data_IF_372936332452
#
_entry.id   IF_372936332452
#
_cell.length_a   1.000
_cell.length_b   1.000
_cell.length_c   1.000
_cell.angle_alpha   90.00
_cell.angle_beta   90.00
_cell.angle_gamma   90.00
#
_symmetry.space_group_name_H-M   'P 1'
#
loop_
_entity.id
_entity.type
_entity.pdbx_description
1 polymer ?
#
# COMPACT_ATOMS: atom_id res chain seq x y z
N UNK A 1 -29.36 -33.63 -39.86
CA UNK A 1 -28.89 -32.56 -39.65
C UNK A 1 -27.33 -32.52 -39.43
N UNK A 2 -26.66 -32.02 -40.46
CA UNK A 2 -25.02 -32.35 -40.09
C UNK A 2 -24.62 -30.93 -39.46
N UNK A 3 -24.44 -30.85 -38.26
CA UNK A 3 -23.91 -29.17 -37.95
C UNK A 3 -22.54 -29.21 -38.48
N UNK A 4 -22.49 -27.79 -39.31
CA UNK A 4 -21.39 -27.71 -39.97
C UNK A 4 -20.28 -26.97 -38.68
N UNK A 5 -19.19 -28.14 -38.24
CA UNK A 5 -18.02 -27.54 -37.97
C UNK A 5 -17.65 -26.58 -38.55
N UNK A 6 -17.77 -25.32 -37.85
CA UNK A 6 -16.93 -24.40 -38.73
C UNK A 6 -15.11 -24.38 -38.19
N UNK A 7 -14.76 -24.77 -38.90
CA UNK A 7 -12.92 -24.85 -38.65
C UNK A 7 -12.75 -23.65 -38.79
N UNK A 8 -11.66 -22.99 -37.29
CA UNK A 8 -11.57 -21.36 -37.25
C UNK A 8 -9.70 -21.41 -37.41
N UNK A 9 -9.21 -20.77 -38.32
CA UNK A 9 -7.52 -20.69 -38.06
C UNK A 9 -7.28 -19.42 -37.03
N UNK A 10 -6.79 -20.20 -35.95
CA UNK A 10 -6.58 -19.03 -35.01
C UNK A 10 -4.79 -18.76 -34.98
N UNK A 11 -4.18 -17.79 -35.24
CA UNK A 11 -3.08 -17.23 -35.22
C UNK A 11 -2.64 -16.74 -34.31
N UNK A 12 -1.58 -17.33 -33.88
CA UNK A 12 -0.37 -17.13 -32.27
C UNK A 12 0.48 -16.42 -32.24
N UNK A 13 0.51 -15.52 -31.96
CA UNK A 13 2.05 -14.70 -32.02
C UNK A 13 2.84 -15.06 -30.39
N UNK A 14 3.92 -15.83 -30.05
CA UNK A 14 4.48 -16.03 -29.13
C UNK A 14 6.13 -15.63 -29.66
N UNK A 15 6.99 -14.90 -28.82
CA UNK A 15 8.35 -14.89 -28.56
C UNK A 15 8.82 -14.48 -30.27
N UNK A 16 7.93 -14.28 -31.14
CA UNK A 16 7.89 -13.18 -32.65
C UNK A 16 7.81 -14.58 -33.69
N UNK A 17 7.81 -16.02 -33.01
CA UNK A 17 6.97 -17.20 -33.87
C UNK A 17 5.54 -16.80 -33.83
N UNK A 18 4.98 -17.28 -35.51
CA UNK A 18 3.51 -17.16 -35.41
C UNK A 18 3.24 -18.73 -35.58
N UNK A 19 2.07 -19.27 -34.63
CA UNK A 19 1.61 -20.50 -34.74
C UNK A 19 0.16 -20.73 -34.99
N UNK A 20 -0.31 -21.25 -36.23
CA UNK A 20 -1.58 -21.71 -36.75
C UNK A 20 -2.26 -22.80 -35.68
N UNK A 21 -3.16 -22.28 -35.53
CA UNK A 21 -3.77 -23.89 -34.86
C UNK A 21 -5.26 -23.94 -35.37
N UNK A 22 -5.44 -24.80 -35.99
CA UNK A 22 -6.69 -25.24 -36.42
C UNK A 22 -7.88 -25.54 -35.62
N UNK A 23 -9.19 -25.11 -35.10
CA UNK A 23 -10.16 -25.33 -34.08
C UNK A 23 -11.79 -25.25 -34.34
N UNK A 24 -12.32 -25.84 -34.08
CA UNK A 24 -13.24 -25.64 -34.50
C UNK A 24 -13.97 -24.73 -33.45
N UNK A 25 -14.86 -23.61 -33.64
CA UNK A 25 -15.22 -22.48 -34.07
C UNK A 25 -15.89 -22.66 -32.29
N UNK A 26 -16.85 -23.80 -31.93
CA UNK A 26 -17.45 -23.82 -30.24
C UNK A 26 -16.50 -24.55 -29.29
N UNK A 27 -14.93 -24.87 -29.55
CA UNK A 27 -14.21 -25.23 -29.13
C UNK A 27 -13.86 -24.12 -27.78
N UNK A 28 -13.21 -24.78 -26.73
CA UNK A 28 -13.43 -24.07 -25.27
C UNK A 28 -11.82 -23.58 -25.62
N UNK A 29 -11.69 -22.35 -24.47
CA UNK A 29 -10.56 -21.52 -24.60
C UNK A 29 -9.16 -22.65 -24.04
N UNK A 30 -9.59 -23.41 -22.72
CA UNK A 30 -8.89 -24.66 -22.51
C UNK A 30 -8.26 -25.44 -24.10
N UNK A 31 -9.09 -25.66 -24.68
CA UNK A 31 -8.41 -26.82 -25.80
C UNK A 31 -7.41 -25.88 -26.71
N UNK A 32 -7.65 -24.49 -27.16
CA UNK A 32 -6.87 -24.01 -27.69
C UNK A 32 -5.30 -23.61 -26.24
N UNK A 33 -5.40 -23.58 -25.10
CA UNK A 33 -4.70 -23.63 -24.50
C UNK A 33 -3.65 -24.97 -24.73
N UNK A 34 -4.60 -25.75 -24.68
CA UNK A 34 -3.53 -27.49 -24.23
C UNK A 34 -3.03 -27.77 -25.67
N UNK A 35 -3.30 -27.36 -26.72
CA UNK A 35 -3.26 -27.20 -28.40
C UNK A 35 -1.32 -26.34 -28.33
N UNK A 36 -2.11 -25.28 -28.17
CA UNK A 36 -0.62 -24.11 -27.60
C UNK A 36 0.33 -25.05 -26.49
N UNK A 37 -0.24 -25.71 -25.83
CA UNK A 37 0.90 -26.04 -24.69
C UNK A 37 1.84 -27.20 -25.75
N UNK A 38 1.44 -28.05 -25.98
CA UNK A 38 1.73 -29.55 -27.48
C UNK A 38 3.06 -28.42 -27.78
N UNK A 39 2.64 -27.72 -28.34
CA UNK A 39 3.61 -27.13 -29.85
C UNK A 39 4.67 -25.92 -28.99
N UNK A 40 4.16 -25.50 -27.74
CA UNK A 40 5.31 -24.52 -27.06
C UNK A 40 5.96 -24.56 -26.16
N UNK A 41 5.85 -25.88 -25.17
CA UNK A 41 5.89 -26.06 -24.16
C UNK A 41 5.83 -25.54 -22.81
N UNK A 42 4.81 -24.60 -22.77
CA UNK A 42 4.83 -23.47 -22.09
C UNK A 42 3.97 -24.22 -20.90
N UNK A 43 3.95 -24.04 -19.41
CA UNK A 43 3.81 -24.09 -18.27
C UNK A 43 2.15 -23.90 -18.40
N UNK A 44 1.36 -24.43 -18.16
CA UNK A 44 0.18 -24.02 -18.21
C UNK A 44 -0.74 -22.28 -17.42
N UNK A 45 -0.16 -22.90 -16.01
CA UNK A 45 -0.11 -21.46 -15.13
C UNK A 45 0.28 -20.65 -15.38
N UNK A 46 1.73 -20.42 -16.35
CA UNK A 46 2.05 -18.83 -16.90
C UNK A 46 1.02 -18.26 -18.01
N UNK A 47 0.84 -19.26 -18.70
CA UNK A 47 -0.05 -19.12 -20.14
C UNK A 47 -1.08 -17.81 -20.11
N UNK A 48 -0.53 -16.45 -20.39
CA UNK A 48 -2.07 -15.28 -20.82
C UNK A 48 -1.78 -15.33 -22.27
N UNK A 49 -2.69 -14.97 -22.91
CA UNK A 49 -3.17 -14.54 -24.35
C UNK A 49 -4.07 -13.72 -24.30
N UNK A 50 -3.19 -12.18 -25.14
CA UNK A 50 -3.74 -11.09 -25.46
C UNK A 50 -4.56 -11.15 -26.70
N UNK A 51 -6.11 -11.33 -26.13
CA UNK A 51 -6.89 -10.71 -27.63
C UNK A 51 -7.17 -9.48 -27.93
N UNK A 52 -7.18 -8.93 -29.18
CA UNK A 52 -7.50 -7.47 -29.32
C UNK A 52 -8.99 -7.66 -29.39
N UNK A 53 -9.26 -6.41 -28.63
CA UNK A 53 -11.20 -6.49 -28.62
C UNK A 53 -11.74 -5.49 -30.04
N UNK A 54 -12.65 -6.17 -30.30
CA UNK A 54 -13.50 -5.61 -31.88
C UNK A 54 -13.79 -4.31 -31.33
N UNK A 55 -14.57 -4.32 -30.23
CA UNK A 55 -16.01 -3.08 -30.03
C UNK A 55 -15.17 -2.07 -28.86
N UNK A 56 -14.28 -2.36 -28.19
CA UNK A 56 -13.31 -1.25 -27.36
C UNK A 56 -11.87 -1.07 -27.86
N UNK A 57 -11.28 0.37 -27.69
CA UNK A 57 -10.02 0.44 -28.13
C UNK A 57 -9.30 -0.29 -26.08
N UNK A 58 -8.86 -1.65 -26.66
CA UNK A 58 -7.91 -2.56 -25.71
C UNK A 58 -8.08 -4.10 -26.03
N UNK A 59 -7.06 -4.19 -25.05
CA UNK A 59 -7.18 -5.89 -25.13
C UNK A 59 -7.38 -6.50 -24.03
N UNK A 60 -8.36 -7.52 -24.31
CA UNK A 60 -8.15 -8.72 -23.36
C UNK A 60 -7.19 -9.31 -22.95
N UNK A 61 -6.88 -9.89 -21.87
CA UNK A 61 -6.10 -10.85 -21.36
C UNK A 61 -6.65 -11.93 -20.61
N UNK A 62 -6.43 -13.24 -21.30
CA UNK A 62 -7.18 -14.57 -20.82
C UNK A 62 -5.79 -15.55 -20.28
N UNK A 63 -6.53 -16.48 -19.53
CA UNK A 63 -5.61 -17.34 -18.84
C UNK A 63 -6.99 -18.85 -19.41
N UNK A 64 -5.93 -19.71 -20.37
CA UNK A 64 -6.82 -20.49 -20.94
C UNK A 64 -7.25 -21.75 -19.60
N UNK A 65 -6.34 -21.60 -19.12
CA UNK A 65 -6.36 -22.57 -17.23
C UNK A 65 -6.98 -22.06 -16.05
N UNK A 66 -7.45 -21.07 -15.83
CA UNK A 66 -8.23 -20.46 -15.65
C UNK A 66 -9.43 -20.74 -15.11
N UNK A 67 -10.08 -21.36 -14.01
CA UNK A 67 -11.50 -21.55 -13.70
C UNK A 67 -12.46 -20.44 -14.69
N UNK A 68 -12.48 -19.26 -14.38
CA UNK A 68 -12.93 -18.24 -15.01
C UNK A 68 -13.41 -17.97 -16.27
N UNK A 69 -11.85 -18.69 -17.41
CA UNK A 69 -11.83 -18.37 -18.68
C UNK A 69 -12.08 -19.67 -19.34
N UNK A 70 -12.11 -21.22 -18.57
CA UNK A 70 -11.38 -22.57 -19.49
C UNK A 70 -12.85 -22.74 -19.95
N UNK A 71 -13.61 -22.21 -19.32
CA UNK A 71 -15.41 -22.37 -20.21
C UNK A 71 -16.04 -21.53 -21.30
N UNK A 72 -14.76 -20.78 -21.61
CA UNK A 72 -15.52 -19.40 -22.77
C UNK A 72 -14.91 -20.18 -23.79
N UNK A 73 -16.49 -19.87 -24.87
CA UNK A 73 -15.93 -20.01 -26.24
C UNK A 73 -14.89 -19.44 -26.73
N UNK A 74 -14.82 -19.59 -28.15
CA UNK A 74 -13.81 -19.07 -28.76
C UNK A 74 -14.46 -17.71 -29.56
N UNK A 75 -15.62 -18.09 -29.57
CA UNK A 75 -16.60 -16.51 -30.05
C UNK A 75 -16.87 -15.41 -28.92
N UNK A 76 -16.86 -15.81 -27.52
CA UNK A 76 -16.64 -14.86 -26.28
C UNK A 76 -15.51 -14.29 -25.73
N UNK A 77 -14.53 -15.08 -26.37
CA UNK A 77 -13.01 -14.86 -26.43
C UNK A 77 -12.55 -13.35 -27.33
N UNK A 78 -13.51 -13.51 -28.13
CA UNK A 78 -13.13 -12.61 -29.43
C UNK A 78 -12.02 -13.04 -30.25
N UNK A 79 -12.11 -14.07 -30.63
CA UNK A 79 -11.10 -15.14 -31.18
C UNK A 79 -11.74 -15.25 -32.51
N UNK A 80 -11.34 -14.99 -33.52
CA UNK A 80 -12.06 -14.72 -34.54
C UNK A 80 -10.98 -14.66 -35.42
N UNK A 81 -11.25 -15.87 -36.87
CA UNK A 81 -10.45 -16.12 -37.96
C UNK A 81 -10.02 -14.98 -38.71
N UNK A 82 -8.22 -15.05 -38.91
CA UNK A 82 -7.60 -13.75 -39.32
C UNK A 82 -7.57 -12.84 -38.04
N UNK A 83 -7.54 -12.85 -36.79
CA UNK A 83 -7.00 -11.98 -36.10
C UNK A 83 -5.54 -12.83 -35.05
N UNK A 84 -4.61 -12.03 -35.09
CA UNK A 84 -3.40 -12.61 -34.09
C UNK A 84 -3.48 -12.35 -32.89
N UNK A 85 -3.63 -13.31 -32.22
CA UNK A 85 -3.22 -12.95 -31.01
C UNK A 85 -2.25 -13.36 -29.91
N UNK A 86 -1.47 -12.77 -28.87
CA UNK A 86 -0.34 -12.45 -28.26
C UNK A 86 -0.46 -13.50 -27.67
N UNK A 87 0.58 -14.52 -27.29
CA UNK A 87 0.74 -15.53 -26.41
C UNK A 87 1.77 -14.80 -25.70
N UNK A 88 1.91 -15.34 -24.24
CA UNK A 88 3.20 -15.05 -23.03
C UNK A 88 2.82 -16.39 -21.83
N UNK A 89 4.22 -16.98 -21.97
CA UNK A 89 4.46 -17.66 -21.21
C UNK A 89 5.78 -18.43 -21.29
N UNK A 90 6.26 -19.31 -19.97
CA UNK A 90 7.42 -19.30 -19.70
C UNK A 90 7.38 -20.88 -19.90
N UNK A 91 8.45 -21.51 -20.69
CA UNK A 91 8.62 -23.17 -20.96
C UNK A 91 9.06 -23.25 -19.10
N UNK A 92 8.71 -25.29 -19.11
CA UNK A 92 9.32 -25.74 -17.60
C UNK A 92 10.59 -25.58 -17.73
N UNK A 93 11.65 -25.88 -18.90
CA UNK A 93 12.87 -25.49 -19.05
C UNK A 93 13.33 -24.05 -18.47
N UNK A 94 13.18 -23.81 -18.61
CA UNK A 94 13.05 -22.05 -18.90
C UNK A 94 13.38 -21.50 -17.64
N UNK A 95 12.02 -22.26 -16.42
CA UNK A 95 11.76 -22.24 -15.09
C UNK A 95 12.96 -22.38 -14.06
N UNK A 96 13.20 -23.59 -14.99
CA UNK A 96 14.40 -24.45 -14.30
C UNK A 96 15.95 -24.07 -14.36
N UNK A 97 16.18 -23.46 -15.66
CA UNK A 97 17.26 -22.46 -15.70
C UNK A 97 17.77 -21.21 -14.79
N UNK A 98 16.15 -20.61 -14.75
CA UNK A 98 16.34 -19.55 -14.00
C UNK A 98 16.70 -19.66 -12.73
N UNK A 99 15.80 -21.15 -12.27
CA UNK A 99 15.99 -20.94 -10.55
C UNK A 99 17.71 -21.97 -10.68
N UNK A 100 18.10 -22.36 -11.60
CA UNK A 100 19.78 -23.03 -11.58
C UNK A 100 20.48 -21.85 -11.36
N UNK A 101 19.95 -20.78 -12.44
CA UNK A 101 20.87 -19.67 -12.53
C UNK A 101 20.82 -18.66 -11.08
N UNK A 102 19.78 -18.76 -10.26
CA UNK A 102 19.76 -18.29 -9.28
C UNK A 102 20.44 -18.57 -8.18
N UNK A 103 20.73 -20.41 -8.55
CA UNK A 103 21.68 -20.90 -7.47
C UNK A 103 23.22 -20.40 -7.63
N UNK A 104 23.36 -20.03 -8.66
CA UNK A 104 25.09 -20.09 -8.88
C UNK A 104 25.51 -18.57 -8.86
N UNK A 105 24.92 -17.56 -8.67
CA UNK A 105 24.90 -16.32 -8.42
C UNK A 105 24.89 -16.03 -7.26
N UNK A 106 25.28 -16.14 -6.13
CA UNK A 106 25.44 -16.49 -4.77
C UNK A 106 25.74 -14.89 -4.16
N UNK A 107 26.02 -14.13 -5.21
CA UNK A 107 26.20 -12.37 -4.40
C UNK A 107 24.86 -11.43 -4.78
N UNK A 108 23.58 -11.66 -5.15
CA UNK A 108 22.56 -11.33 -5.35
C UNK A 108 21.43 -11.89 -4.38
N UNK A 109 21.32 -11.18 -3.06
CA UNK A 109 20.02 -11.73 -2.03
C UNK A 109 18.48 -11.92 -3.07
N UNK A 110 17.93 -13.27 -3.03
CA UNK A 110 16.47 -13.22 -3.70
C UNK A 110 15.55 -12.28 -3.40
N UNK A 111 14.48 -11.82 -4.28
CA UNK A 111 13.45 -10.85 -3.79
C UNK A 111 12.85 -11.60 -2.14
N UNK A 112 12.91 -12.60 -2.19
CA UNK A 112 12.06 -13.13 -1.17
C UNK A 112 13.28 -13.10 -0.14
N UNK A 113 14.08 -13.46 -0.33
CA UNK A 113 15.09 -13.09 0.88
C UNK A 113 15.72 -11.87 1.26
N UNK A 114 15.12 -10.59 0.61
CA UNK A 114 15.26 -9.00 0.77
C UNK A 114 13.72 -8.71 1.19
N UNK A 115 13.15 -9.13 1.06
CA UNK A 115 11.53 -9.11 1.74
C UNK A 115 11.56 -9.59 2.95
N UNK A 116 11.94 -10.73 3.23
CA UNK A 116 12.72 -11.30 4.61
C UNK A 116 13.52 -10.39 5.40
N UNK A 117 14.33 -10.12 4.65
CA UNK A 117 15.27 -9.25 5.11
C UNK A 117 14.86 -7.77 5.93
N UNK A 118 13.59 -7.30 4.82
CA UNK A 118 12.77 -6.19 5.45
C UNK A 118 11.49 -6.69 6.66
N UNK A 119 11.02 -7.06 6.56
CA UNK A 119 10.40 -7.65 7.57
C UNK A 119 10.91 -8.36 8.37
N UNK A 120 12.20 -8.87 8.55
CA UNK A 120 12.69 -8.91 9.70
C UNK A 120 13.31 -7.60 10.39
N UNK A 121 14.19 -6.84 9.51
CA UNK A 121 14.39 -5.48 10.05
C UNK A 121 12.99 -4.65 10.82
N UNK A 122 11.77 -5.62 10.19
CA UNK A 122 10.78 -4.45 10.66
C UNK A 122 10.25 -5.40 11.92
N UNK A 123 10.36 -6.70 12.24
CA UNK A 123 10.08 -7.36 13.21
C UNK A 123 10.99 -7.79 14.51
N UNK A 124 12.17 -7.57 13.84
CA UNK A 124 13.58 -7.55 14.85
C UNK A 124 13.47 -6.14 15.45
N UNK A 125 12.96 -5.03 15.41
CA UNK A 125 12.47 -4.01 16.69
C UNK A 125 11.89 -4.90 17.32
N UNK A 126 12.94 -5.21 18.64
CA UNK A 126 12.55 -5.93 19.40
C UNK A 126 11.50 -5.13 20.19
N UNK A 127 10.20 -5.73 21.03
CA UNK A 127 9.33 -4.87 21.64
C UNK A 127 10.11 -3.95 22.75
N UNK A 128 10.58 -2.86 21.85
CA UNK A 128 11.00 -2.35 22.89
C UNK A 128 9.97 -1.43 23.72
N UNK A 129 10.01 -2.05 24.79
CA UNK A 129 8.95 -1.19 25.67
C UNK A 129 8.93 -0.42 25.55
N UNK A 130 7.82 1.11 25.21
CA UNK A 130 7.75 1.93 24.61
C UNK A 130 8.01 3.03 26.25
N UNK A 131 9.75 3.14 26.16
CA UNK A 131 10.21 3.58 26.93
C UNK A 131 10.46 4.90 26.50
N UNK A 132 9.78 6.25 27.24
CA UNK A 132 9.33 7.74 27.14
C UNK A 132 10.88 8.05 27.19
N UNK A 133 11.14 8.87 26.00
CA UNK A 133 12.85 9.47 26.32
C UNK A 133 12.60 10.27 27.25
N UNK A 134 13.59 9.99 28.22
CA UNK A 134 14.42 10.79 29.44
C UNK A 134 14.67 11.57 29.21
N UNK A 135 14.73 13.09 28.91
CA UNK A 135 15.49 14.20 29.00
C UNK A 135 15.05 15.69 29.14
N UNK A 136 15.85 16.83 28.75
CA UNK A 136 15.25 18.13 29.11
C UNK A 136 14.03 17.96 27.78
N UNK A 137 14.14 17.97 26.28
CA UNK A 137 13.52 17.96 25.65
C UNK A 137 12.54 16.95 24.69
N UNK A 138 11.85 16.46 26.16
CA UNK A 138 10.73 15.82 25.84
C UNK A 138 9.31 16.25 26.15
N UNK A 139 8.12 15.60 26.26
CA UNK A 139 6.83 15.79 26.81
C UNK A 139 6.63 14.66 27.93
N UNK A 140 6.29 15.86 29.03
CA UNK A 140 6.43 15.22 30.27
C UNK A 140 5.53 14.92 31.01
N UNK A 141 3.90 15.03 30.53
CA UNK A 141 2.89 14.27 31.26
C UNK A 141 1.94 13.96 29.34
N UNK A 142 1.00 13.06 29.71
CA UNK A 142 -0.04 12.48 29.22
C UNK A 142 -1.35 12.62 29.97
N UNK A 143 -2.34 13.51 28.59
CA UNK A 143 -3.90 13.21 29.50
C UNK A 143 -4.77 12.94 27.86
N UNK A 144 -5.17 11.75 28.62
CA UNK A 144 -6.25 11.24 27.63
C UNK A 144 -7.75 11.84 27.86
N UNK A 145 -8.24 11.94 26.66
CA UNK A 145 -10.06 12.58 27.24
C UNK A 145 -10.71 11.64 27.68
N UNK A 146 -11.40 12.02 28.89
CA UNK A 146 -12.12 11.47 29.73
C UNK A 146 -13.66 12.29 29.69
N UNK A 147 -14.42 11.82 29.42
CA UNK A 147 -15.99 12.23 29.34
C UNK A 147 -16.85 11.46 30.37
N UNK A 148 -17.04 12.16 31.82
CA UNK A 148 -18.10 11.86 32.71
C UNK A 148 -19.03 10.93 32.11
N UNK A 149 -19.28 9.93 32.51
CA UNK A 149 -20.58 9.07 31.55
C UNK A 149 -20.53 8.67 30.21
N UNK A 150 -19.55 8.85 29.75
CA UNK A 150 -19.19 8.62 28.02
C UNK A 150 -18.25 6.93 28.06
N UNK A 151 -18.75 5.81 27.84
CA UNK A 151 -17.69 4.44 27.32
C UNK A 151 -17.45 4.94 26.06
N UNK A 152 -15.93 5.73 26.28
CA UNK A 152 -15.10 5.95 24.91
C UNK A 152 -14.44 4.34 23.91
N UNK A 153 -14.91 4.03 22.99
CA UNK A 153 -14.75 3.16 22.07
C UNK A 153 -13.82 3.57 20.46
N UNK A 154 -12.58 3.36 20.74
CA UNK A 154 -11.72 2.43 21.20
C UNK A 154 -11.46 3.31 22.83
N UNK A 155 -10.79 2.45 24.04
CA UNK A 155 -10.35 3.09 25.07
C UNK A 155 -9.69 3.98 25.45
N UNK A 156 -9.26 4.74 26.27
CA UNK A 156 -8.82 6.12 26.96
C UNK A 156 -7.17 5.05 26.96
N UNK A 157 -6.90 3.92 27.15
CA UNK A 157 -5.78 2.93 27.46
C UNK A 157 -4.70 2.99 25.68
N UNK A 158 -5.74 2.80 24.76
CA UNK A 158 -5.10 2.48 23.80
C UNK A 158 -4.52 4.47 22.38
N UNK A 159 -5.72 5.38 22.78
CA UNK A 159 -5.17 6.78 23.11
C UNK A 159 -4.11 7.11 23.72
N UNK A 160 -3.96 6.43 24.87
CA UNK A 160 -2.38 7.00 25.73
C UNK A 160 -1.54 6.04 25.11
N UNK A 161 -1.37 4.85 24.54
CA UNK A 161 -0.56 3.84 23.49
C UNK A 161 -0.16 4.95 22.72
N UNK A 162 -0.95 5.58 22.02
CA UNK A 162 -0.70 6.40 20.50
C UNK A 162 -0.05 7.63 20.88
N UNK A 163 -0.22 8.48 21.81
CA UNK A 163 0.55 9.20 22.26
C UNK A 163 1.90 9.03 22.72
N UNK A 164 2.02 7.96 23.58
CA UNK A 164 3.52 7.54 23.82
C UNK A 164 4.66 6.63 22.37
N UNK A 165 3.46 6.16 21.99
CA UNK A 165 3.95 6.20 20.41
C UNK A 165 4.51 7.27 19.35
N UNK A 166 3.95 8.22 19.47
CA UNK A 166 4.26 9.54 18.97
C UNK A 166 5.59 10.33 19.78
N UNK A 167 5.47 10.62 21.02
CA UNK A 167 6.25 10.85 21.80
C UNK A 167 7.69 10.35 21.72
N UNK A 168 7.74 8.86 21.48
CA UNK A 168 8.52 7.96 21.45
C UNK A 168 9.57 7.74 19.72
N UNK A 169 8.80 8.25 18.96
CA UNK A 169 9.00 8.76 17.60
C UNK A 169 10.59 9.17 17.01
N UNK A 170 11.45 8.56 16.55
CA UNK A 170 12.70 9.06 16.29
C UNK A 170 12.87 10.08 15.58
N UNK A 171 12.14 10.80 14.62
CA UNK A 171 11.22 11.82 14.03
C UNK A 171 11.51 13.01 15.08
N UNK A 172 10.08 12.54 15.63
CA UNK A 172 10.24 13.95 16.64
C UNK A 172 10.91 14.28 17.58
N UNK A 173 11.67 13.15 18.57
CA UNK A 173 12.66 13.52 19.49
C UNK A 173 13.96 14.03 18.33
N UNK A 174 14.61 13.60 17.19
CA UNK A 174 15.36 14.26 16.71
C UNK A 174 15.19 16.17 16.53
N UNK A 175 13.73 16.50 16.43
CA UNK A 175 13.32 18.01 16.22
C UNK A 175 13.49 18.47 17.58
N UNK A 176 12.59 17.61 18.87
CA UNK A 176 12.55 18.24 19.74
C UNK A 176 14.32 18.60 20.26
N UNK A 177 15.05 17.99 20.21
CA UNK A 177 16.44 17.93 20.70
C UNK A 177 17.12 19.00 19.81
N UNK A 178 16.81 19.25 18.77
CA UNK A 178 17.33 19.66 17.19
C UNK A 178 16.94 21.20 17.82
N UNK A 179 15.81 21.84 18.17
CA UNK A 179 14.96 23.27 18.62
C UNK A 179 14.78 23.05 20.12
N UNK A 180 15.82 21.99 20.79
CA UNK A 180 15.54 22.31 22.07
C UNK A 180 14.47 22.57 23.12
N UNK A 181 13.06 22.09 22.46
CA UNK A 181 11.89 22.41 22.16
C UNK A 181 11.54 21.27 23.96
N UNK A 182 11.13 21.79 24.81
CA UNK A 182 10.28 21.03 25.75
C UNK A 182 8.71 21.37 25.25
N UNK A 183 7.53 20.25 26.12
CA UNK A 183 6.72 20.12 26.02
C UNK A 183 6.39 19.65 27.42
N UNK A 184 5.26 20.55 27.95
CA UNK A 184 4.88 20.14 29.21
C UNK A 184 3.74 19.00 29.59
N UNK A 185 2.83 19.16 28.93
CA UNK A 185 1.85 18.22 28.81
C UNK A 185 1.27 18.45 27.10
N UNK A 186 1.04 16.79 26.48
CA UNK A 186 0.11 16.37 25.48
C UNK A 186 -1.56 15.77 26.23
N UNK A 187 -2.25 16.55 25.83
CA UNK A 187 -3.64 16.07 26.11
C UNK A 187 -4.52 15.69 24.40
N UNK A 188 -5.64 14.90 24.80
CA UNK A 188 -6.34 14.40 23.73
C UNK A 188 -7.46 15.34 23.71
N UNK A 189 -7.83 16.06 22.45
CA UNK A 189 -8.97 16.78 22.43
C UNK A 189 -10.12 16.07 21.75
N UNK A 190 -11.31 16.51 22.56
CA UNK A 190 -12.64 15.84 22.38
C UNK A 190 -12.79 16.12 20.74
N UNK A 191 -13.30 15.41 19.40
CA UNK A 191 -14.22 16.47 18.93
C UNK A 191 -15.79 16.78 18.99
N UNK A 192 -15.26 17.81 19.21
CA UNK A 192 -16.16 19.01 19.31
C UNK A 192 -15.97 20.03 18.29
N UNK A 193 -16.91 19.60 16.90
CA UNK A 193 -17.08 20.26 15.69
C UNK A 193 -16.74 19.31 14.50
N UNK A 194 -17.32 18.97 13.28
CA UNK A 194 -17.73 18.14 12.75
C UNK A 194 -16.49 18.42 11.31
N UNK A 195 -15.48 17.49 11.11
CA UNK A 195 -14.30 17.76 10.03
C UNK A 195 -15.56 18.42 8.70
N UNK A 196 -15.22 19.56 7.88
CA UNK A 196 -16.08 20.12 6.70
C UNK A 196 -17.44 20.65 6.90
N UNK A 197 -18.18 20.41 8.10
CA UNK A 197 -19.46 21.40 8.54
C UNK A 197 -19.11 21.92 9.16
N UNK A 198 -17.99 22.35 10.13
CA UNK A 198 -17.98 23.48 11.24
C UNK A 198 -17.21 24.43 10.65
N UNK A 199 -16.99 25.84 10.64
CA UNK A 199 -16.35 26.88 9.70
C UNK A 199 -14.83 27.02 10.41
N UNK A 200 -14.24 26.04 11.50
CA UNK A 200 -12.62 25.61 11.82
C UNK A 200 -12.65 24.01 12.38
N UNK A 201 -12.24 23.36 12.03
CA UNK A 201 -11.86 22.02 12.70
C UNK A 201 -10.79 22.60 13.02
N UNK A 202 -10.83 22.47 14.77
CA UNK A 202 -9.23 22.22 15.25
C UNK A 202 -8.68 20.61 15.20
N UNK A 203 -7.93 20.80 14.47
CA UNK A 203 -7.14 19.32 14.27
C UNK A 203 -5.70 19.14 15.87
N UNK A 204 -5.55 20.46 15.89
CA UNK A 204 -4.47 20.15 17.32
C UNK A 204 -4.35 21.51 18.08
N UNK A 205 -4.39 21.79 18.79
CA UNK A 205 -4.02 23.32 19.42
C UNK A 205 -2.55 23.26 20.65
N UNK A 206 -1.31 24.18 19.96
CA UNK A 206 -0.55 24.71 20.73
C UNK A 206 -0.74 25.83 21.85
N UNK A 207 -0.97 25.53 22.92
CA UNK A 207 -0.98 26.83 24.13
C UNK A 207 0.47 26.65 25.14
N UNK A 208 0.57 28.89 25.13
CA UNK A 208 1.75 29.25 25.28
C UNK A 208 2.82 28.50 25.34
N UNK A 209 2.94 28.07 24.08
CA UNK A 209 4.27 28.13 23.24
C UNK A 209 5.18 26.35 24.21
N UNK A 210 3.84 25.44 24.08
CA UNK A 210 4.60 24.56 24.66
C UNK A 210 4.44 23.82 25.97
N UNK A 211 3.39 24.83 26.87
CA UNK A 211 2.85 24.17 27.78
C UNK A 211 2.06 23.25 27.77
N UNK A 212 0.94 23.19 27.49
CA UNK A 212 0.04 22.34 26.91
C UNK A 212 -0.31 22.08 25.28
N UNK A 213 0.34 20.51 24.31
CA UNK A 213 -0.11 20.38 23.25
C UNK A 213 -1.79 19.56 22.70
N UNK A 214 -2.83 20.00 22.70
CA UNK A 214 -3.63 19.19 22.71
C UNK A 214 -3.94 18.33 21.55
N UNK A 215 -4.11 17.67 21.22
CA UNK A 215 -3.84 17.18 19.37
C UNK A 215 -5.45 16.18 19.12
N UNK A 216 -6.10 15.95 18.67
CA UNK A 216 -7.44 14.78 17.74
C UNK A 216 -6.70 13.83 17.80
N UNK A 217 -7.10 12.70 18.51
CA UNK A 217 -6.89 11.29 17.89
C UNK A 217 -7.86 10.59 17.48
N UNK A 218 -9.17 11.10 18.04
CA UNK A 218 -10.17 10.43 17.26
C UNK A 218 -10.64 10.64 16.09
N UNK A 219 -11.83 9.75 15.14
CA UNK A 219 -12.23 10.02 14.55
C UNK A 219 -13.88 10.69 15.03
N UNK A 220 -14.22 11.51 14.42
CA UNK A 220 -15.91 12.18 14.59
C UNK A 220 -16.77 11.44 14.89
N UNK A 221 -17.07 10.55 14.28
CA UNK A 221 -18.23 9.16 14.75
C UNK A 221 -17.31 8.70 16.08
N UNK A 222 -15.93 9.01 16.87
CA UNK A 222 -15.82 8.71 18.51
C UNK A 222 -15.33 7.12 18.19
N UNK A 223 -15.89 6.14 17.02
CA UNK A 223 -15.62 4.78 17.14
C UNK A 223 -14.09 4.47 16.40
N UNK A 224 -13.50 4.92 16.28
CA UNK A 224 -12.27 4.94 15.71
C UNK A 224 -10.91 5.84 15.64
N UNK A 225 -9.44 5.27 15.76
CA UNK A 225 -8.67 6.45 15.62
C UNK A 225 -8.29 7.19 14.51
N UNK A 226 -7.49 8.38 14.34
CA UNK A 226 -6.94 8.90 12.50
C UNK A 226 -6.16 8.06 12.44
N UNK A 227 -5.45 8.16 11.23
CA UNK A 227 -4.70 7.44 10.81
C UNK A 227 -3.10 7.97 11.60
N UNK A 228 -1.90 7.49 12.08
CA UNK A 228 -1.08 7.75 12.27
C UNK A 228 -0.21 9.15 12.05
N UNK A 229 0.00 8.83 10.40
CA UNK A 229 0.27 9.51 9.88
C UNK A 229 -0.08 11.25 9.61
N UNK A 230 -1.41 11.07 9.79
CA UNK A 230 -1.92 12.35 10.08
C UNK A 230 -1.55 12.85 11.13
N UNK A 231 -2.16 11.96 12.60
CA UNK A 231 -1.76 12.78 13.83
C UNK A 231 0.00 13.52 14.00
N UNK A 232 0.32 12.48 13.19
CA UNK A 232 2.05 12.95 13.58
C UNK A 232 2.46 14.61 12.82
N UNK A 233 1.79 14.39 10.99
CA UNK A 233 1.87 15.95 10.80
C UNK A 233 0.98 16.71 11.17
N UNK A 234 0.07 16.68 12.23
CA UNK A 234 -0.81 17.98 13.18
C UNK A 234 0.04 18.13 14.26
N UNK A 235 1.16 16.83 14.83
CA UNK A 235 1.88 17.48 15.99
C UNK A 235 3.48 18.06 15.36
N UNK A 236 3.98 17.75 14.17
CA UNK A 236 4.94 18.74 14.06
C UNK A 236 4.39 19.74 13.50
N UNK A 237 3.39 20.29 13.25
CA UNK A 237 2.50 21.92 12.65
C UNK A 237 2.54 22.36 14.53
N UNK A 238 1.51 21.76 15.27
CA UNK A 238 1.69 22.29 16.43
C UNK A 238 2.98 22.65 17.10
N UNK A 239 3.78 21.72 16.92
CA UNK A 239 5.72 21.87 17.50
C UNK A 239 5.92 23.07 16.67
N UNK A 240 5.43 23.87 15.46
CA UNK A 240 6.10 24.84 14.77
C UNK A 240 5.49 25.73 15.80
N UNK A 241 4.43 25.73 16.04
CA UNK A 241 3.51 27.31 16.86
C UNK A 241 4.42 27.53 18.66
N UNK A 242 5.39 26.66 18.97
CA UNK A 242 6.26 27.30 19.69
C UNK A 242 7.43 28.02 19.61
N UNK A 243 7.19 28.74 18.27
CA UNK A 243 8.10 29.85 18.09
C UNK A 243 7.35 30.85 16.98
N UNK A 244 6.06 30.33 15.83
CA UNK A 244 5.75 31.14 15.48
C UNK A 244 4.03 31.13 15.75
N UNK A 245 2.87 32.02 16.33
CA UNK A 245 1.74 31.83 16.66
C UNK A 245 0.71 31.85 15.49
N UNK A 246 0.84 33.06 14.48
CA UNK A 246 0.46 33.37 13.52
C UNK A 246 0.78 32.43 12.27
N UNK A 247 -0.07 32.07 11.35
CA UNK A 247 0.19 31.37 9.91
C UNK A 247 0.87 32.35 9.12
N UNK A 248 2.07 32.94 9.38
CA UNK A 248 2.88 33.52 8.26
C UNK A 248 3.80 32.76 7.40
N UNK A 249 4.91 33.87 6.11
CA UNK A 249 5.48 33.06 5.55
C UNK A 249 6.65 32.03 5.87
N UNK A 250 6.81 32.77 7.70
CA UNK A 250 8.05 31.81 8.33
C UNK A 250 7.41 30.60 9.21
N UNK A 251 6.33 30.42 9.63
CA UNK A 251 5.94 29.37 10.15
C UNK A 251 5.73 28.38 9.02
N UNK A 252 5.01 28.51 7.91
CA UNK A 252 5.32 27.60 6.88
C UNK A 252 6.43 27.13 5.97
N UNK A 253 7.45 28.20 6.31
CA UNK A 253 8.93 27.31 6.04
C UNK A 253 9.72 26.24 7.55
N UNK A 254 8.87 27.25 8.70
CA UNK A 254 9.93 25.96 9.65
C UNK A 254 8.86 24.87 9.57
N UNK A 255 7.72 25.10 9.41
CA UNK A 255 6.60 23.43 9.55
C UNK A 255 7.17 22.61 8.54
N UNK A 256 7.31 23.37 7.20
CA UNK A 256 7.88 22.71 5.87
C UNK A 256 9.42 21.80 6.24
N UNK A 257 9.95 22.77 7.22
CA UNK A 257 11.66 22.19 7.69
C UNK A 257 11.56 21.11 8.40
N UNK A 258 10.67 21.14 9.74
CA UNK A 258 10.49 20.30 10.59
C UNK A 258 9.79 18.93 9.87
N UNK A 259 8.84 18.75 9.38
CA UNK A 259 8.56 17.60 8.51
C UNK A 259 9.33 16.92 7.68
N UNK A 260 10.13 17.77 7.12
CA UNK A 260 11.54 17.10 6.03
C UNK A 260 12.22 16.43 6.94
N UNK A 261 12.91 17.13 7.89
CA UNK A 261 13.71 16.48 9.12
C UNK A 261 13.02 15.52 9.52
N UNK A 262 11.86 15.47 10.11
CA UNK A 262 10.92 14.20 10.55
C UNK A 262 11.24 12.47 9.62
N UNK A 263 11.15 13.27 8.50
CA UNK A 263 11.26 11.90 7.38
C UNK A 263 12.80 11.13 7.00
N UNK A 264 13.35 12.46 7.25
CA UNK A 264 15.35 11.76 7.35
C UNK A 264 15.65 11.80 8.06
N UNK A 265 15.78 11.77 9.79
CA UNK A 265 16.09 11.06 10.70
C UNK A 265 15.57 9.50 11.00
N UNK A 266 15.16 8.95 10.16
CA UNK A 266 14.29 7.54 10.38
C UNK A 266 15.54 6.92 9.47
#
# INVERSE_FOLDING_TARGET
MEDMESILNITVIWRGNKYIVEMNSNACLKDLGVELQKLTDVKADTMRLIVPQSSKKGSKMLSPFSDEHSRLSLQEASIAEGKSIRMMGVSVDEVDKVLQSAKADLRIAGFDEEENRMRQRMSYRPPTSLKLPQGPYTFSDFRTLQIPGVELNPPASEALKRMHMLAADPGIIAIMKKHHWHVGIMTELAPVGYVGVSPKCILGLNKNHGEEISLRLRTDDLKGFRKYESIKKTLLHELAHMVYSEHDANFYALDKQVKICAHVCV
#
